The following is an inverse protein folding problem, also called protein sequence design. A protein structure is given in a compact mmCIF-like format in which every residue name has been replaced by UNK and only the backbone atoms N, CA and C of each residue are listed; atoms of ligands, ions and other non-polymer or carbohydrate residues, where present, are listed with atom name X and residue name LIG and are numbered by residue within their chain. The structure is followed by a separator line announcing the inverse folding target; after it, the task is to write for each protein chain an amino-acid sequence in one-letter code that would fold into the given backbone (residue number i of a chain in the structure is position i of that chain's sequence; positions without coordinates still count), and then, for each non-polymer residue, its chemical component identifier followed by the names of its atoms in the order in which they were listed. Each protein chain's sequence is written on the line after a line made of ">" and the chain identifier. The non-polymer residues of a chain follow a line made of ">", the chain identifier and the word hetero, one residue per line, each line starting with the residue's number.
data_IF_585079608695
#
_entry.id   IF_585079608695
#
_cell.length_a   1.000
_cell.length_b   1.000
_cell.length_c   1.000
_cell.angle_alpha   90.00
_cell.angle_beta   90.00
_cell.angle_gamma   90.00
#
_symmetry.space_group_name_H-M   'P 1'
#
loop_
_entity.id
_entity.type
_entity.pdbx_description
1 polymer ?
#
# COMPACT_ATOMS: atom_id res chain seq x y z
N UNK A 1 -24.09 5.20 -3.11
CA UNK A 1 -22.29 4.91 -4.26
C UNK A 1 -21.56 5.94 -3.95
N UNK A 2 -20.79 6.32 -2.53
CA UNK A 2 -20.22 7.43 -2.66
C UNK A 2 -19.07 6.87 -3.85
N UNK A 3 -18.45 8.41 -4.52
CA UNK A 3 -17.37 8.68 -5.30
C UNK A 3 -16.74 8.39 -4.97
N UNK A 4 -15.09 6.76 -5.90
CA UNK A 4 -13.94 7.36 -5.06
C UNK A 4 -13.04 8.17 -5.47
N UNK A 5 -12.09 8.00 -4.37
CA UNK A 5 -11.01 9.27 -4.51
C UNK A 5 -10.31 9.32 -5.01
N UNK A 6 -9.50 9.93 -5.55
CA UNK A 6 -8.10 9.94 -6.76
C UNK A 6 -7.17 8.88 -6.50
N UNK A 7 -7.05 8.32 -4.65
CA UNK A 7 -5.81 7.66 -4.57
C UNK A 7 -6.38 6.44 -4.11
N UNK A 8 -8.01 6.07 -3.98
CA UNK A 8 -8.69 5.09 -4.42
C UNK A 8 -8.88 4.11 -5.61
N UNK A 9 -8.82 5.32 -6.21
CA UNK A 9 -8.79 4.94 -7.89
C UNK A 9 -7.24 4.35 -8.28
N UNK A 10 -6.02 5.13 -8.15
CA UNK A 10 -4.98 4.50 -8.22
C UNK A 10 -4.43 3.33 -7.11
N UNK A 11 -4.86 3.17 -6.33
CA UNK A 11 -4.91 1.86 -5.59
C UNK A 11 -5.21 0.71 -6.15
N UNK A 12 -6.91 0.56 -6.60
CA UNK A 12 -7.13 -0.75 -7.24
C UNK A 12 -6.56 -0.81 -7.99
N UNK A 13 -6.20 0.11 -9.04
CA UNK A 13 -5.38 -0.37 -9.87
C UNK A 13 -3.79 -0.74 -9.51
N UNK A 14 -3.22 -0.14 -8.70
CA UNK A 14 -2.11 -0.76 -7.96
C UNK A 14 -2.46 -2.25 -7.99
N UNK A 15 -3.42 -2.75 -7.04
CA UNK A 15 -3.26 -4.34 -6.75
C UNK A 15 -3.82 -4.75 -7.92
N UNK A 16 -4.85 -4.59 -8.77
CA UNK A 16 -5.25 -5.27 -10.17
C UNK A 16 -3.55 -5.49 -10.93
N UNK A 17 -2.70 -4.55 -10.52
CA UNK A 17 -1.44 -5.39 -11.44
C UNK A 17 -0.82 -6.55 -10.87
N UNK A 18 -1.18 -6.45 -9.37
CA UNK A 18 -0.06 -7.84 -8.94
C UNK A 18 -0.79 -8.58 -8.67
N UNK A 19 -2.36 -8.60 -8.42
CA UNK A 19 -3.10 -9.75 -8.47
C UNK A 19 -4.10 -10.80 -9.44
N UNK A 20 -4.03 -11.59 -9.51
CA UNK A 20 -5.44 -12.32 -10.58
C UNK A 20 -6.40 -13.43 -10.21
N UNK A 21 -7.89 -13.08 -9.69
CA UNK A 21 -8.67 -13.84 -9.80
C UNK A 21 -8.64 -15.29 -10.98
N UNK A 22 -9.23 -16.17 -10.00
CA UNK A 22 -9.60 -17.35 -10.62
C UNK A 22 -10.83 -16.87 -11.76
N UNK A 23 -10.99 -17.39 -12.97
CA UNK A 23 -11.51 -17.40 -13.81
C UNK A 23 -12.72 -18.73 -13.70
N UNK A 24 -12.09 -19.92 -13.69
CA UNK A 24 -12.44 -21.31 -13.57
C UNK A 24 -11.89 -21.96 -12.06
N UNK A 25 -12.15 -23.21 -12.51
CA UNK A 25 -11.91 -23.70 -11.00
C UNK A 25 -9.96 -24.40 -11.02
N UNK A 26 -9.77 -24.05 -12.17
CA UNK A 26 -8.69 -25.25 -12.26
C UNK A 26 -7.33 -23.87 -12.33
N UNK A 27 -7.84 -22.87 -12.50
CA UNK A 27 -6.88 -21.01 -12.64
C UNK A 27 -6.42 -21.01 -11.46
N UNK A 28 -5.29 -21.23 -11.02
CA UNK A 28 -4.51 -20.38 -9.72
C UNK A 28 -5.09 -18.52 -10.27
N UNK A 29 -5.11 -18.92 -8.43
CA UNK A 29 -4.82 -17.09 -8.14
C UNK A 29 -3.97 -16.72 -7.69
N UNK A 30 -3.68 -15.40 -7.89
CA UNK A 30 -2.59 -14.33 -7.29
C UNK A 30 -2.92 -13.44 -6.38
N UNK A 31 -2.35 -13.38 -5.38
CA UNK A 31 -3.00 -12.44 -4.15
C UNK A 31 -1.70 -11.62 -3.62
N UNK A 32 -1.38 -10.88 -3.17
CA UNK A 32 -0.19 -9.70 -2.65
C UNK A 32 -0.64 -9.56 -1.76
N UNK A 33 0.60 -9.72 -0.60
CA UNK A 33 0.60 -10.06 0.84
C UNK A 33 0.70 -8.36 1.66
N UNK A 34 -0.05 -8.24 2.52
CA UNK A 34 0.11 -6.82 2.99
C UNK A 34 1.38 -6.32 3.08
N UNK A 35 1.36 -6.87 3.60
CA UNK A 35 3.75 -5.95 4.19
C UNK A 35 4.04 -5.40 2.41
N UNK A 36 4.46 -5.90 1.49
CA UNK A 36 4.45 -5.80 0.28
C UNK A 36 3.18 -4.82 -0.47
N UNK A 37 2.19 -4.74 -0.20
CA UNK A 37 1.45 -3.66 -0.94
C UNK A 37 1.54 -2.49 0.00
N UNK A 38 1.68 -1.99 1.69
CA UNK A 38 2.22 -1.24 1.95
C UNK A 38 3.14 -0.62 1.78
N UNK A 39 4.68 -1.30 1.38
CA UNK A 39 5.44 -0.90 0.40
C UNK A 39 5.46 -0.09 -0.07
N UNK A 40 4.41 -0.94 -1.15
CA UNK A 40 4.19 -0.69 -2.52
C UNK A 40 3.88 1.36 -2.42
N UNK A 41 2.21 0.72 -1.49
CA UNK A 41 1.69 2.26 -0.91
C UNK A 41 2.84 3.39 -0.74
N UNK A 42 3.75 2.84 0.38
CA UNK A 42 4.28 4.06 1.21
C UNK A 42 5.65 4.25 -0.23
N UNK A 43 6.27 3.49 -1.01
CA UNK A 43 7.01 4.00 -2.08
C UNK A 43 6.04 5.10 -3.25
N UNK A 44 5.22 4.80 -3.36
CA UNK A 44 3.82 5.90 -4.06
C UNK A 44 3.92 6.91 -3.59
N UNK A 45 3.70 7.03 -2.20
CA UNK A 45 3.64 8.17 -1.35
C UNK A 45 5.05 9.15 -1.98
N UNK A 46 6.07 8.39 -1.81
CA UNK A 46 7.17 9.11 -1.93
C UNK A 46 7.72 9.61 -3.14
N UNK A 47 6.89 8.97 -4.24
CA UNK A 47 6.69 9.45 -5.80
C UNK A 47 5.68 10.07 -6.17
N UNK A 48 4.86 10.72 -5.07
CA UNK A 48 3.96 11.45 -5.73
C UNK A 48 2.50 11.06 -6.56
N UNK A 49 2.38 9.92 -6.42
CA UNK A 49 1.51 8.85 -6.69
C UNK A 49 0.05 8.78 -5.88
N UNK A 50 0.55 8.63 -4.59
CA UNK A 50 -0.49 8.77 -3.41
C UNK A 50 -0.67 10.26 -2.80
N UNK A 51 -1.31 11.14 -2.98
CA UNK A 51 -1.21 12.44 -2.82
C UNK A 51 -1.80 13.07 -1.43
N UNK A 52 -2.82 12.46 -1.04
CA UNK A 52 -2.94 12.40 0.12
C UNK A 52 -2.95 11.53 1.06
N UNK A 53 -2.31 10.79 1.15
CA UNK A 53 -1.77 9.61 2.09
C UNK A 53 -0.24 10.33 2.76
N UNK A 54 -0.31 10.11 4.20
CA UNK A 54 1.11 10.50 4.26
C UNK A 54 1.25 8.91 4.92
N UNK A 55 2.35 8.87 5.86
CA UNK A 55 2.69 7.87 6.55
C UNK A 55 3.56 8.11 8.02
N UNK A 56 3.67 7.21 8.92
CA UNK A 56 4.60 7.16 10.16
C UNK A 56 4.78 5.58 10.62
N UNK A 57 5.56 5.29 11.43
CA UNK A 57 6.21 3.78 11.62
C UNK A 57 5.37 3.46 12.50
N UNK A 58 5.54 2.00 12.04
CA UNK A 58 4.30 1.29 12.46
C UNK A 58 5.23 -0.37 13.22
N UNK A 59 4.79 -0.82 14.72
CA UNK A 59 5.58 -2.27 14.60
C UNK A 59 4.67 -3.05 13.44
N UNK A 60 5.47 -3.95 12.69
CA UNK A 60 4.46 -4.76 11.63
C UNK A 60 5.69 -6.54 11.75
N UNK A 61 5.32 -7.75 11.15
CA UNK A 61 5.66 -8.46 11.39
C UNK A 61 5.71 -8.80 10.18
N UNK A 62 7.32 -9.12 9.43
CA UNK A 62 7.56 -10.03 8.17
C UNK A 62 8.44 -10.40 8.86
N UNK A 63 8.33 -11.69 7.50
CA UNK A 63 8.95 -12.82 7.64
C UNK A 63 9.40 -13.63 9.16
N UNK A 64 8.44 -13.01 10.22
CA UNK A 64 8.34 -13.84 11.14
C UNK A 64 9.65 -13.30 12.69
N UNK A 65 9.70 -12.11 11.97
CA UNK A 65 10.38 -10.46 12.31
C UNK A 65 9.52 -9.57 12.70
N UNK A 66 9.24 -8.86 13.95
CA UNK A 66 8.84 -7.83 14.02
C UNK A 66 9.82 -6.62 14.05
N UNK A 67 9.21 -6.05 12.88
CA UNK A 67 10.01 -4.35 12.88
C UNK A 67 9.15 -3.21 12.59
N UNK A 68 9.66 -2.15 12.64
CA UNK A 68 8.96 -1.15 12.48
C UNK A 68 9.82 -0.45 10.88
N UNK A 69 7.91 0.16 10.30
CA UNK A 69 7.64 -0.12 8.68
C UNK A 69 6.84 1.39 8.68
N UNK A 70 7.45 2.41 8.07
CA UNK A 70 6.86 3.42 7.56
C UNK A 70 5.46 3.08 6.77
N UNK A 71 3.92 2.86 7.33
CA UNK A 71 2.81 2.69 6.70
C UNK A 71 1.64 3.58 7.01
N UNK A 72 1.70 4.06 5.84
CA UNK A 72 0.37 4.84 5.38
C UNK A 72 -1.34 4.14 6.34
N UNK A 73 -1.79 4.84 7.39
CA UNK A 73 -3.25 4.39 7.98
C UNK A 73 -4.80 4.80 6.48
N UNK A 74 -4.32 6.12 6.16
CA UNK A 74 -4.97 6.66 5.23
C UNK A 74 -4.78 4.89 3.95
N UNK A 75 -3.79 4.71 3.37
CA UNK A 75 -4.22 3.43 2.17
C UNK A 75 -4.45 2.02 3.32
N UNK A 76 -4.03 2.08 4.11
CA UNK A 76 -5.18 0.78 4.93
C UNK A 76 -6.44 0.97 5.26
N UNK A 77 -6.70 2.20 5.47
CA UNK A 77 -8.12 2.45 5.43
C UNK A 77 -9.03 2.35 3.88
N UNK A 78 -8.66 2.43 3.33
CA UNK A 78 -8.84 2.92 1.51
C UNK A 78 -8.58 1.00 1.36
N UNK A 79 -7.60 0.42 1.47
CA UNK A 79 -7.56 -1.30 1.33
C UNK A 79 -9.22 -1.59 2.15
N UNK A 80 -9.18 -1.19 3.42
CA UNK A 80 -10.72 -1.79 3.91
C UNK A 80 -11.80 -1.11 3.24
N UNK A 81 -12.09 0.17 3.01
CA UNK A 81 -13.10 0.50 1.78
C UNK A 81 -13.15 -0.20 0.81
N UNK A 82 -12.21 -0.34 0.04
CA UNK A 82 -12.24 -1.05 -1.68
C UNK A 82 -12.80 -2.57 -1.31
N UNK A 83 -11.93 -3.07 -0.23
CA UNK A 83 -12.87 -4.96 0.11
C UNK A 83 -14.44 -4.28 0.68
N UNK A 84 -14.60 -3.27 1.50
CA UNK A 84 -16.18 -3.47 1.76
C UNK A 84 -17.17 -3.07 0.94
N UNK A 85 -16.88 -2.48 -0.08
CA UNK A 85 -17.29 -2.17 -1.74
C UNK A 85 -17.21 -2.88 -2.49
N UNK A 86 -16.79 -4.48 -1.83
CA UNK A 86 -16.92 -5.57 -3.25
C UNK A 86 -15.83 -5.42 -4.14
N UNK A 87 -14.78 -4.86 -4.44
CA UNK A 87 -13.63 -4.40 -5.50
C UNK A 87 -12.42 -5.35 -5.27
N UNK A 88 -12.08 -6.05 -3.73
CA UNK A 88 -11.17 -6.35 -2.90
C UNK A 88 -11.65 -7.48 -2.39
N UNK A 89 -10.75 -8.98 -2.38
CA UNK A 89 -10.88 -9.72 -1.58
C UNK A 89 -9.81 -10.01 -0.42
N UNK A 90 -9.98 -10.27 0.72
CA UNK A 90 -8.58 -10.93 1.65
C UNK A 90 -9.05 -12.14 2.08
N UNK A 91 -7.87 -12.27 2.04
CA UNK A 91 -7.59 -13.89 2.49
C UNK A 91 -6.32 -14.12 3.62
N UNK A 92 -7.15 -14.55 5.10
CA UNK A 92 -6.36 -14.62 6.40
C UNK A 92 -5.47 -16.54 5.89
N UNK A 93 -4.38 -15.85 6.07
CA UNK A 93 -3.06 -17.03 5.82
C UNK A 93 -2.51 -17.62 7.43
N UNK A 94 -2.65 -18.46 8.05
CA UNK A 94 -1.88 -19.10 8.90
C UNK A 94 -0.56 -19.32 8.78
N UNK A 95 0.45 -19.12 9.19
CA UNK A 95 1.80 -18.77 9.19
C UNK A 95 2.46 -20.39 9.88
N UNK A 96 3.34 -20.92 9.41
CA UNK A 96 3.82 -22.39 10.61
C UNK A 96 4.43 -21.84 12.11
N UNK A 97 4.44 -20.73 12.61
CA UNK A 97 4.23 -20.01 13.90
C UNK A 97 3.21 -19.57 14.27
N UNK A 98 1.82 -19.73 13.50
CA UNK A 98 0.70 -19.87 14.33
C UNK A 98 0.33 -17.94 14.29
N UNK A 99 1.58 -17.04 12.93
CA UNK A 99 0.90 -16.29 13.08
C UNK A 99 0.31 -15.87 12.05
N UNK A 100 -0.94 -14.69 12.03
CA UNK A 100 -1.84 -14.77 10.73
C UNK A 100 -1.49 -13.53 9.85
N UNK A 101 -0.96 -13.55 8.64
CA UNK A 101 -0.73 -12.77 7.57
C UNK A 101 -1.95 -12.39 7.01
N UNK A 102 -2.00 -11.17 6.38
CA UNK A 102 -3.27 -10.95 5.43
C UNK A 102 -2.68 -10.45 4.31
N UNK A 103 -3.46 -11.19 2.91
CA UNK A 103 -3.40 -11.37 1.59
C UNK A 103 -4.52 -10.35 0.96
N UNK A 104 -4.37 -9.97 -0.70
CA UNK A 104 -5.47 -8.93 -0.98
C UNK A 104 -5.32 -9.68 -2.45
N UNK A 105 -6.95 -9.29 -2.89
CA UNK A 105 -6.55 -9.59 -4.37
C UNK A 105 -7.98 -9.25 -5.24
N UNK A 106 -7.56 -8.56 -5.86
CA UNK A 106 -8.79 -7.80 -6.68
C UNK A 106 -9.72 -8.49 -7.28
N UNK A 107 -11.13 -8.44 -7.03
CA UNK A 107 -11.99 -9.21 -7.62
C UNK A 107 -12.61 -8.76 -9.02
N UNK A 108 -13.45 -9.94 -9.87
CA UNK A 108 -13.65 -9.74 -11.38
C UNK A 108 -14.71 -8.11 -11.17
N UNK A 109 -14.88 -7.77 -10.50
CA UNK A 109 -15.42 -5.81 -10.06
C UNK A 109 -14.19 -5.46 -10.07
N UNK A 110 -13.44 -5.82 -9.03
CA UNK A 110 -12.71 -4.54 -8.91
C UNK A 110 -11.43 -4.65 -10.17
N UNK A 111 -11.64 -5.40 -11.14
CA UNK A 111 -10.48 -5.29 -12.36
C UNK A 111 -11.12 -4.94 -13.78
N UNK A 112 -12.94 -4.89 -13.52
CA UNK A 112 -13.24 -4.31 -14.02
C UNK A 112 -13.28 -2.40 -13.86
N UNK A 113 -13.40 -1.95 -12.88
CA UNK A 113 -13.39 -1.21 -12.17
C UNK A 113 -12.09 -0.47 -12.93
N UNK A 114 -10.70 -1.30 -12.11
CA UNK A 114 -9.41 -0.65 -12.31
C UNK A 114 -9.46 -0.73 -13.98
N UNK A 115 -9.79 -0.98 -14.73
CA UNK A 115 -9.59 -1.17 -16.48
C UNK A 115 -10.36 -0.01 -16.83
N UNK A 116 -11.37 0.75 -16.16
CA UNK A 116 -12.38 1.84 -16.56
C UNK A 116 -11.57 3.13 -16.24
N UNK A 117 -11.00 3.03 -15.47
CA UNK A 117 -10.13 4.23 -14.90
C UNK A 117 -9.82 5.46 -15.68
N UNK A 118 -9.22 6.49 -15.51
CA UNK A 118 -8.73 7.59 -16.76
C UNK A 118 -7.64 7.27 -16.69
N UNK A 119 -6.99 7.14 -17.66
CA UNK A 119 -5.57 7.01 -18.32
C UNK A 119 -4.43 7.98 -17.63
N UNK A 120 -4.35 8.62 -16.64
CA UNK A 120 -4.21 9.27 -15.85
C UNK A 120 -3.25 9.09 -14.89
N UNK A 121 -4.54 7.80 -13.97
CA UNK A 121 -4.52 7.40 -13.02
C UNK A 121 -3.47 5.83 -13.36
N UNK A 122 -3.83 5.31 -14.87
CA UNK A 122 -2.95 4.38 -14.88
C UNK A 122 -1.78 4.83 -14.95
N UNK A 123 -1.09 5.70 -15.59
CA UNK A 123 0.14 6.40 -16.44
C UNK A 123 1.02 6.82 -14.78
N UNK A 124 0.17 7.04 -13.91
CA UNK A 124 1.08 7.62 -12.36
C UNK A 124 1.10 6.06 -11.62
N UNK A 125 0.23 5.02 -11.44
CA UNK A 125 0.83 3.92 -11.05
C UNK A 125 1.78 3.18 -11.71
N UNK A 126 2.03 3.37 -13.30
CA UNK A 126 2.68 3.22 -14.26
C UNK A 126 4.54 3.42 -14.22
N UNK A 127 4.38 4.76 -13.63
CA UNK A 127 5.83 5.12 -12.65
C UNK A 127 5.98 4.53 -11.46
N UNK A 128 5.04 4.20 -10.88
CA UNK A 128 5.47 3.13 -9.95
C UNK A 128 5.96 1.70 -10.38
N UNK A 129 5.69 0.80 -11.27
CA UNK A 129 5.66 -0.65 -11.38
C UNK A 129 5.96 -1.03 -12.32
N UNK A 130 6.01 -0.08 -13.00
CA UNK A 130 6.84 -0.44 -15.01
C UNK A 130 8.20 -0.58 -14.95
N UNK A 131 8.75 -1.43 -15.37
CA UNK A 131 10.44 -1.45 -15.65
C UNK A 131 10.79 -0.36 -17.00
N UNK A 132 12.19 0.40 -16.60
CA UNK A 132 12.11 1.18 -18.02
C UNK A 132 12.23 0.45 -19.11
N UNK A 133 12.22 -1.19 -19.04
CA UNK A 133 12.38 -1.53 -20.44
C UNK A 133 10.31 -1.78 -21.31
N UNK A 134 9.71 -1.35 -20.64
CA UNK A 134 8.12 -1.81 -20.44
C UNK A 134 7.49 -2.65 -19.92
N UNK A 135 7.80 -3.84 -19.06
CA UNK A 135 7.74 -4.54 -18.76
C UNK A 135 7.04 -4.38 -17.54
N UNK A 136 6.15 -5.24 -17.27
CA UNK A 136 5.47 -4.97 -15.25
C UNK A 136 6.26 -5.59 -14.58
N UNK A 137 6.91 -5.06 -13.43
CA UNK A 137 7.59 -6.17 -12.22
C UNK A 137 7.03 -6.82 -11.47
N UNK A 138 7.45 -7.44 -10.73
CA UNK A 138 6.77 -8.49 -9.82
C UNK A 138 7.12 -7.74 -8.81
N UNK A 139 6.52 -8.15 -7.45
CA UNK A 139 6.91 -7.81 -5.99
C UNK A 139 7.09 -9.00 -5.08
N UNK A 140 9.11 -9.37 -4.85
CA UNK A 140 9.21 -10.18 -4.39
C UNK A 140 9.50 -10.09 -2.57
N UNK A 141 8.87 -11.18 -1.95
CA UNK A 141 9.33 -10.47 -0.06
C UNK A 141 10.86 -11.67 0.06
N UNK A 142 11.66 -10.71 0.22
CA UNK A 142 13.03 -11.16 0.90
C UNK A 142 13.43 -11.11 1.83
N UNK A 143 14.19 -11.79 2.77
CA UNK A 143 14.08 -11.15 3.87
C UNK A 143 14.41 -9.85 4.60
N UNK A 144 15.26 -8.98 4.32
CA UNK A 144 15.59 -8.10 4.27
C UNK A 144 14.08 -6.97 4.12
N UNK A 145 13.66 -6.65 2.83
CA UNK A 145 12.58 -6.18 2.52
C UNK A 145 12.24 -7.09 1.54
N UNK A 146 10.69 -6.26 0.54
CA UNK A 146 10.29 -6.95 -0.86
C UNK A 146 10.95 -5.83 -1.80
N UNK A 147 10.98 -6.91 -2.69
CA UNK A 147 11.81 -6.17 -3.99
C UNK A 147 10.97 -6.21 -4.78
N UNK A 148 11.06 -4.97 -5.89
CA UNK A 148 10.30 -5.07 -7.51
C UNK A 148 11.42 -5.24 -8.15
N UNK A 149 10.91 -6.50 -8.66
CA UNK A 149 11.98 -7.79 -9.88
C UNK A 149 11.06 -7.62 -11.33
N UNK A 150 11.94 -7.07 -12.44
CA UNK A 150 12.17 -6.74 -13.55
C UNK A 150 12.03 -8.61 -14.00
N UNK A 151 11.48 -9.55 -14.62
CA UNK A 151 11.77 -10.54 -15.46
C UNK A 151 12.30 -10.69 -16.82
N UNK A 152 12.03 -9.80 -17.64
CA UNK A 152 12.30 -9.57 -19.05
C UNK A 152 13.88 -8.93 -18.87
N UNK A 153 14.11 -8.00 -17.87
CA UNK A 153 15.61 -7.45 -18.44
C UNK A 153 16.33 -7.95 -16.50
N UNK A 154 15.59 -8.35 -15.71
CA UNK A 154 16.80 -9.25 -14.75
C UNK A 154 16.85 -7.88 -13.44
N UNK A 155 16.25 -6.70 -13.89
CA UNK A 155 16.69 -5.20 -12.67
C UNK A 155 15.95 -5.66 -11.37
N UNK A 156 16.50 -5.46 -10.66
CA UNK A 156 15.65 -5.20 -9.17
C UNK A 156 16.04 -4.02 -8.67
N UNK A 157 14.80 -3.62 -7.69
CA UNK A 157 14.81 -2.68 -6.83
C UNK A 157 14.58 -2.89 -5.46
N UNK A 158 14.88 -2.50 -4.42
CA UNK A 158 14.64 -2.83 -2.90
C UNK A 158 13.79 -1.79 -2.88
N UNK A 159 12.66 -1.89 -2.03
CA UNK A 159 11.17 -0.99 -1.74
C UNK A 159 11.07 -0.77 0.03
N UNK A 160 12.10 0.14 0.20
CA UNK A 160 12.61 0.59 1.56
C UNK A 160 11.43 0.76 2.78
N UNK A 161 10.56 -0.05 3.04
CA UNK A 161 9.69 0.13 3.78
C UNK A 161 10.37 0.71 5.30
N UNK A 162 11.09 -0.26 5.53
CA UNK A 162 11.64 -0.65 7.08
C UNK A 162 12.69 1.09 7.11
N UNK A 163 12.77 1.35 6.22
CA UNK A 163 13.97 2.58 6.52
C UNK A 163 13.21 3.95 7.20
N UNK A 164 13.63 4.05 8.81
CA UNK A 164 12.10 4.70 9.58
C UNK A 164 13.06 5.80 9.37
N UNK A 165 12.31 6.87 8.33
CA UNK A 165 13.14 8.62 8.37
C UNK A 165 12.89 9.12 9.90
N UNK A 166 13.77 9.81 10.11
CA UNK A 166 14.11 10.25 11.10
C UNK A 166 13.33 11.55 11.02
N UNK A 167 12.32 11.77 11.20
CA UNK A 167 11.19 12.81 10.85
C UNK A 167 11.46 13.54 12.50
N UNK A 168 11.75 15.16 12.28
CA UNK A 168 12.11 15.86 13.20
C UNK A 168 10.67 16.42 13.91
N UNK A 169 9.91 15.56 14.73
CA UNK A 169 8.54 16.00 15.32
C UNK A 169 9.02 17.20 16.35
N UNK A 170 8.68 18.30 16.45
CA UNK A 170 7.90 19.50 16.86
C UNK A 170 6.61 19.37 18.48
N UNK A 171 6.78 18.87 18.99
CA UNK A 171 5.55 18.77 20.00
C UNK A 171 5.41 20.10 20.88
N UNK A 172 4.29 20.93 20.47
CA UNK A 172 4.06 22.15 21.43
C UNK A 172 3.13 21.97 22.25
N UNK A 173 2.95 22.33 23.92
CA UNK A 173 1.64 22.54 24.17
C UNK A 173 1.01 23.04 23.52
N UNK A 174 -0.42 22.47 23.39
CA UNK A 174 -1.74 23.64 23.14
C UNK A 174 -2.69 23.76 24.20
N UNK A 175 -2.22 24.95 24.79
CA UNK A 175 -3.48 25.70 26.10
C UNK A 175 -4.20 25.83 24.93
N UNK A 176 -5.90 25.42 25.74
CA UNK A 176 -6.87 25.94 25.53
C UNK A 176 -7.18 27.47 26.23
N UNK A 177 -7.98 28.69 25.93
CA UNK A 177 -7.76 29.73 26.22
C UNK A 177 -8.53 29.59 28.20
N UNK A 178 -8.95 28.26 28.06
CA UNK A 178 -8.93 28.45 29.14
C UNK A 178 -8.15 27.79 30.51
N UNK A 179 -6.69 28.18 29.83
CA UNK A 179 -5.54 27.64 30.80
C UNK A 179 -4.53 28.63 30.78
N UNK A 180 -4.87 30.10 30.43
CA UNK A 180 -4.23 31.04 30.44
C UNK A 180 -4.64 31.48 31.92
N UNK A 181 -3.40 31.75 33.00
CA UNK A 181 -3.82 32.69 33.74
C UNK A 181 -4.37 34.16 33.57
N UNK A 182 -5.08 34.57 34.47
CA UNK A 182 -6.13 36.06 33.64
C UNK A 182 -4.63 37.17 33.31
N UNK A 183 -3.52 37.06 33.81
CA UNK A 183 -2.31 37.98 33.67
C UNK A 183 -0.98 37.66 32.53
N UNK A 184 -1.20 36.81 31.13
CA UNK A 184 0.00 36.45 30.70
C UNK A 184 -0.62 37.46 29.58
N UNK A 185 -0.97 38.54 29.91
CA UNK A 185 -0.10 39.87 28.22
C UNK A 185 0.63 41.14 29.69
N UNK A 186 1.24 40.70 29.42
CA UNK A 186 2.55 41.49 29.22
C UNK A 186 3.94 41.57 28.57
#
# INVERSE_FOLDING_TARGET
>A
MTELTQDQKRLIILISNFTKPAKKRNEEETWIKKIPLLALVNRGIHLGVFEGYDFAPSLVDYMGTSRYANVSKEGEDDVADLREEGYIERLKLATSNHVYVSAYMSTHSGIKLAGSLEKPHHDAVDKLVKCKCGSPKSIESREDAPYLVCKKCGSEEKVDIFDIREVAYESGPVFSDIWLPPDSTK
#
